data_IF_921084806934
#
_entry.id   IF_921084806934
#
_cell.length_a   1.000
_cell.length_b   1.000
_cell.length_c   1.000
_cell.angle_alpha   90.00
_cell.angle_beta   90.00
_cell.angle_gamma   90.00
#
_symmetry.space_group_name_H-M   'P 1'
#
loop_
_entity.id
_entity.type
_entity.pdbx_description
1 polymer ?
#
# COMPACT_ATOMS: atom_id res chain seq x y z
N UNK A 1 -6.32 -9.66 52.76
CA UNK A 1 -5.57 -8.19 52.35
C UNK A 1 -4.14 -8.46 51.77
N UNK A 2 -3.34 -9.45 51.98
CA UNK A 2 -1.91 -9.89 51.48
C UNK A 2 -2.30 -10.56 50.04
N UNK A 3 -3.23 -11.54 49.61
CA UNK A 3 -3.74 -11.68 48.30
C UNK A 3 -4.47 -10.87 47.27
N UNK A 4 -5.19 -9.45 47.97
CA UNK A 4 -5.15 -8.44 47.22
C UNK A 4 -3.89 -7.27 47.18
N UNK A 5 -3.21 -7.51 47.99
CA UNK A 5 -1.90 -6.69 47.50
C UNK A 5 -1.36 -7.63 46.61
N UNK A 6 -1.05 -8.65 46.66
CA UNK A 6 -0.33 -9.96 45.56
C UNK A 6 -0.79 -9.63 44.25
N UNK A 7 -2.90 -9.32 43.61
CA UNK A 7 -3.38 -9.11 43.00
C UNK A 7 -3.01 -7.52 42.33
N UNK A 8 -2.69 -6.71 43.17
CA UNK A 8 -2.36 -5.26 42.77
C UNK A 8 -1.23 -4.86 42.47
N UNK A 9 -0.05 -5.78 43.25
CA UNK A 9 1.27 -5.82 42.43
C UNK A 9 1.46 -6.60 41.59
N UNK A 10 0.63 -7.45 41.00
CA UNK A 10 0.78 -8.14 39.50
C UNK A 10 0.35 -7.13 38.87
N UNK A 11 -0.57 -6.47 38.86
CA UNK A 11 -0.94 -5.27 38.30
C UNK A 11 -0.22 -3.85 38.21
N UNK A 12 1.18 -4.66 39.05
CA UNK A 12 2.44 -3.16 38.70
C UNK A 12 2.94 -4.05 37.35
N UNK A 13 2.72 -2.72 36.40
CA UNK A 13 3.49 -2.44 35.39
C UNK A 13 5.06 -3.28 35.43
N UNK A 14 5.25 -4.48 35.02
CA UNK A 14 6.62 -5.27 34.65
C UNK A 14 7.29 -4.31 34.09
N UNK A 15 7.88 -3.15 35.08
CA UNK A 15 8.84 -2.31 33.94
C UNK A 15 9.90 -2.38 33.00
N UNK A 16 8.82 -2.40 31.80
CA UNK A 16 9.35 -3.53 30.63
C UNK A 16 10.98 -2.44 30.52
N UNK A 17 11.86 -3.55 31.08
CA UNK A 17 13.42 -3.11 30.81
C UNK A 17 13.88 -2.42 29.49
N UNK A 18 13.95 -1.44 28.81
CA UNK A 18 14.42 -0.85 27.45
C UNK A 18 15.46 -1.28 27.14
N UNK A 19 15.67 -2.46 26.39
CA UNK A 19 16.90 -2.98 26.07
C UNK A 19 17.13 -2.68 24.59
N UNK A 20 17.98 -1.77 24.38
CA UNK A 20 18.64 -1.29 23.18
C UNK A 20 18.87 -3.07 22.00
N UNK A 21 18.59 -2.64 20.68
CA UNK A 21 18.53 -3.59 19.64
C UNK A 21 20.17 -3.54 19.20
N UNK A 22 20.80 -4.19 19.58
CA UNK A 22 22.17 -4.36 18.77
C UNK A 22 22.33 -5.31 17.92
N UNK A 23 21.56 -5.40 16.40
CA UNK A 23 21.69 -6.20 15.69
C UNK A 23 22.08 -5.20 14.21
N UNK A 24 23.50 -5.02 14.17
CA UNK A 24 23.88 -4.28 12.96
C UNK A 24 23.53 -5.36 11.78
N UNK A 25 23.16 -6.47 11.45
CA UNK A 25 23.06 -6.82 10.29
C UNK A 25 21.85 -6.56 9.59
N UNK A 26 20.90 -6.87 10.53
CA UNK A 26 19.23 -6.35 10.76
C UNK A 26 19.00 -4.72 10.33
N UNK A 27 20.09 -3.93 10.90
CA UNK A 27 19.74 -2.69 10.56
C UNK A 27 20.36 -2.35 9.12
N UNK A 28 21.77 -2.98 8.39
CA UNK A 28 22.05 -2.98 7.32
C UNK A 28 20.92 -3.30 6.36
N UNK A 29 19.83 -4.37 6.00
CA UNK A 29 19.16 -4.92 5.54
C UNK A 29 17.76 -4.49 5.13
N UNK A 30 17.67 -3.55 6.67
CA UNK A 30 16.46 -2.93 6.96
C UNK A 30 17.00 -1.18 5.91
N UNK A 31 17.92 -0.97 5.92
CA UNK A 31 18.45 0.61 5.62
C UNK A 31 18.48 0.27 3.71
N UNK A 32 18.81 -0.74 3.52
CA UNK A 32 18.99 -1.19 2.25
C UNK A 32 17.57 -1.71 1.42
N UNK A 33 17.02 -2.20 2.37
CA UNK A 33 15.58 -2.28 1.35
C UNK A 33 14.99 -0.74 1.80
N UNK A 34 14.78 0.38 2.57
CA UNK A 34 14.29 1.23 2.62
C UNK A 34 14.83 1.91 1.43
N UNK A 35 15.64 2.04 0.82
CA UNK A 35 16.88 2.86 0.42
C UNK A 35 16.03 2.22 -1.50
N UNK A 36 16.39 0.89 -1.48
CA UNK A 36 15.77 0.24 -2.79
C UNK A 36 14.33 0.31 -3.12
N UNK A 37 13.21 0.36 -1.94
CA UNK A 37 11.94 0.76 -2.12
C UNK A 37 11.68 2.25 -2.79
N UNK A 38 12.32 3.13 -2.12
CA UNK A 38 11.95 4.53 -2.56
C UNK A 38 12.54 4.33 -4.35
N UNK A 39 13.81 3.93 -4.52
CA UNK A 39 14.09 4.17 -6.06
C UNK A 39 13.29 3.08 -6.29
N UNK A 40 12.56 2.22 -6.41
CA UNK A 40 11.73 1.63 -7.00
C UNK A 40 10.34 2.04 -7.27
N UNK A 41 9.76 3.08 -6.64
CA UNK A 41 8.84 3.57 -6.64
C UNK A 41 8.73 5.27 -7.47
N UNK A 42 10.03 5.30 -7.32
CA UNK A 42 11.01 7.17 -8.04
C UNK A 42 10.32 7.21 -9.65
N UNK A 43 10.39 5.87 -10.58
CA UNK A 43 9.91 6.45 -12.08
C UNK A 43 8.83 6.12 -12.19
N UNK A 44 7.81 5.50 -11.11
CA UNK A 44 6.26 5.17 -11.29
C UNK A 44 6.09 7.60 -11.23
N UNK A 45 6.45 7.45 -9.96
CA UNK A 45 5.79 8.92 -9.69
C UNK A 45 6.20 9.91 -10.71
N UNK A 46 7.39 9.86 -10.91
CA UNK A 46 7.99 10.71 -12.01
C UNK A 46 7.24 10.74 -13.22
N UNK A 47 6.47 9.55 -13.92
CA UNK A 47 5.66 9.16 -15.22
C UNK A 47 4.80 10.12 -14.47
N UNK A 48 3.90 9.94 -13.98
CA UNK A 48 2.65 10.04 -13.39
C UNK A 48 2.85 12.52 -13.61
N UNK A 49 3.92 12.45 -13.05
CA UNK A 49 4.50 14.25 -12.66
C UNK A 49 4.49 14.57 -14.24
N UNK A 50 5.22 14.12 -14.61
CA UNK A 50 6.44 14.19 -15.97
C UNK A 50 4.94 14.51 -17.07
N UNK A 51 4.51 13.51 -17.43
CA UNK A 51 3.15 13.13 -18.78
C UNK A 51 1.63 13.97 -18.21
N UNK A 52 1.53 13.98 -16.58
CA UNK A 52 0.41 14.96 -16.21
C UNK A 52 -0.63 14.02 -16.47
N UNK A 53 -0.65 12.68 -16.39
CA UNK A 53 -2.24 11.80 -16.59
C UNK A 53 -1.74 10.87 -15.97
N UNK A 54 -3.29 10.32 -15.40
CA UNK A 54 -3.04 9.27 -14.51
C UNK A 54 -3.88 7.69 -15.38
N UNK A 55 -3.52 7.94 -16.77
CA UNK A 55 -4.19 7.16 -17.73
C UNK A 55 -3.38 5.67 -17.66
N UNK A 56 -4.46 4.66 -17.80
CA UNK A 56 -4.02 3.21 -17.20
C UNK A 56 -4.31 2.90 -15.86
N UNK A 57 -4.64 3.75 -14.94
CA UNK A 57 -4.74 3.04 -13.57
C UNK A 57 -6.18 3.32 -13.26
N UNK A 58 -6.16 1.86 -12.31
CA UNK A 58 -7.41 1.54 -12.19
C UNK A 58 -8.07 1.71 -10.56
N UNK A 59 -8.72 2.47 -10.49
CA UNK A 59 -9.11 3.30 -9.02
C UNK A 59 -9.57 1.70 -8.00
N UNK A 60 -10.29 1.07 -8.41
CA UNK A 60 -10.39 -0.23 -7.72
C UNK A 60 -8.83 -0.97 -7.25
N UNK A 61 -8.40 -0.83 -7.86
CA UNK A 61 -6.57 -1.85 -7.32
C UNK A 61 -6.64 -0.96 -6.82
N UNK A 62 -6.12 0.28 -6.76
CA UNK A 62 -5.70 1.45 -6.31
C UNK A 62 -6.80 1.50 -4.61
N UNK A 63 -7.78 1.58 -4.60
CA UNK A 63 -8.60 1.47 -2.99
C UNK A 63 -7.83 0.34 -2.35
N UNK A 64 -8.25 -1.02 -3.11
CA UNK A 64 -7.71 -2.27 -2.55
C UNK A 64 -6.13 -2.08 -1.78
N UNK A 65 -5.10 -1.83 -2.67
CA UNK A 65 -3.60 -1.09 -2.08
C UNK A 65 -3.50 -0.60 -1.47
N UNK A 66 -4.37 0.52 -1.25
CA UNK A 66 -4.55 2.33 -0.16
C UNK A 66 -4.71 1.47 1.27
N UNK A 67 -5.88 0.74 1.01
CA UNK A 67 -6.82 0.17 2.65
C UNK A 67 -5.87 -0.77 2.95
N UNK A 68 -5.42 -2.01 1.80
CA UNK A 68 -4.49 -2.85 2.41
C UNK A 68 -3.01 -2.39 3.26
N UNK A 69 -2.33 -1.58 2.64
CA UNK A 69 -1.68 -0.76 2.86
C UNK A 69 -1.89 -0.10 4.46
N UNK A 70 -2.80 0.47 4.37
CA UNK A 70 -3.20 1.49 5.76
C UNK A 70 -3.47 0.42 6.96
N UNK A 71 -3.99 -0.52 6.97
CA UNK A 71 -4.62 -1.82 7.47
C UNK A 71 -2.85 -2.37 8.15
N UNK A 72 -1.65 -2.29 6.88
CA UNK A 72 -0.45 -3.44 7.54
C UNK A 72 0.04 -2.39 8.37
N UNK A 73 0.31 -1.22 7.87
CA UNK A 73 0.75 0.12 8.39
C UNK A 73 0.36 0.36 9.98
N UNK A 74 -1.13 0.18 10.11
CA UNK A 74 -1.22 0.50 11.81
C UNK A 74 -0.89 -1.06 12.49
N UNK A 75 -1.37 -2.11 11.42
CA UNK A 75 -1.28 -3.25 12.18
C UNK A 75 0.24 -3.30 12.90
N UNK A 76 1.77 -2.65 12.32
CA UNK A 76 2.51 -2.47 12.60
C UNK A 76 3.09 -1.62 13.45
N UNK A 77 2.33 -0.64 13.64
CA UNK A 77 2.43 0.05 15.10
C UNK A 77 2.00 -0.02 16.28
N UNK A 78 0.98 -0.69 16.16
CA UNK A 78 0.18 -1.64 17.24
C UNK A 78 1.21 -2.60 17.40
N UNK A 79 1.74 -3.40 17.09
CA UNK A 79 2.65 -4.60 17.50
C UNK A 79 3.96 -4.04 18.20
N UNK A 80 4.35 -3.18 17.71
CA UNK A 80 5.64 -2.10 17.73
C UNK A 80 5.42 -1.10 18.85
N UNK A 81 4.58 -1.07 19.34
CA UNK A 81 3.72 0.07 20.47
C UNK A 81 5.03 -0.14 21.55
N UNK A 82 5.50 -1.25 22.10
CA UNK A 82 6.38 -1.33 23.30
C UNK A 82 7.74 -0.58 22.66
N UNK A 83 8.13 -0.56 21.32
CA UNK A 83 9.19 -0.64 20.90
C UNK A 83 9.02 1.31 20.94
N UNK A 84 8.04 1.94 20.21
CA UNK A 84 7.84 3.43 20.32
C UNK A 84 7.54 3.91 21.63
N UNK A 85 7.43 3.26 22.58
CA UNK A 85 7.07 4.08 23.73
C UNK A 85 8.91 4.16 24.82
N UNK A 86 9.67 3.19 24.10
CA UNK A 86 10.86 2.80 24.86
C UNK A 86 12.19 3.61 24.24
N UNK A 87 11.24 4.16 23.00
CA UNK A 87 12.00 5.34 22.39
C UNK A 87 12.60 6.74 23.48
N UNK A 88 11.81 6.73 24.39
CA UNK A 88 11.78 7.44 25.10
C UNK A 88 13.01 7.88 26.71
N UNK A 89 13.69 6.64 26.39
CA UNK A 89 14.17 5.83 27.38
C UNK A 89 15.85 5.84 26.91
N UNK A 90 15.56 5.36 25.31
CA UNK A 90 16.74 4.83 24.43
C UNK A 90 17.84 6.54 23.94
N UNK A 91 18.58 6.01 23.32
CA UNK A 91 19.76 6.53 22.85
C UNK A 91 18.87 7.11 21.06
N UNK A 92 18.91 7.88 20.49
CA UNK A 92 18.18 8.37 19.69
C UNK A 92 18.60 6.78 18.46
N UNK A 93 19.69 6.41 18.37
CA UNK A 93 20.26 5.41 16.99
C UNK A 93 20.02 4.20 17.69
N UNK A 94 19.54 3.62 19.23
CA UNK A 94 18.97 2.59 19.79
C UNK A 94 17.50 2.45 19.31
N UNK A 95 16.92 4.08 19.23
CA UNK A 95 15.18 4.31 19.29
C UNK A 95 15.31 3.76 17.34
N UNK A 96 16.26 4.49 16.68
CA UNK A 96 16.09 4.23 15.07
C UNK A 96 15.72 3.01 14.52
N UNK A 97 17.27 2.13 15.12
CA UNK A 97 17.28 0.48 15.49
C UNK A 97 15.73 -0.52 15.52
N UNK A 98 15.63 0.38 16.97
CA UNK A 98 14.45 -0.48 17.46
C UNK A 98 13.23 -0.29 16.13
N UNK A 99 13.01 1.26 15.55
CA UNK A 99 11.52 1.70 14.92
C UNK A 99 12.12 1.01 13.50
N UNK A 100 12.89 0.60 12.81
CA UNK A 100 13.06 0.69 11.67
C UNK A 100 12.02 -0.35 10.40
N UNK A 101 11.36 -1.44 11.79
CA UNK A 101 10.59 -2.20 10.97
C UNK A 101 8.49 -1.03 10.73
N UNK A 102 8.47 -0.21 11.70
CA UNK A 102 7.60 1.03 11.14
C UNK A 102 7.76 1.86 10.26
N UNK A 103 9.36 2.12 10.28
CA UNK A 103 9.88 3.22 9.15
C UNK A 103 9.88 2.18 7.92
N UNK A 104 10.27 1.39 7.86
CA UNK A 104 10.07 0.43 6.48
C UNK A 104 8.77 0.06 5.83
N UNK A 105 8.01 -0.34 7.25
CA UNK A 105 6.00 -0.45 6.09
C UNK A 105 5.49 0.58 6.03
N UNK A 106 5.53 1.82 6.97
CA UNK A 106 5.53 3.06 6.99
C UNK A 106 5.65 4.05 5.40
N UNK A 107 7.40 3.67 5.40
CA UNK A 107 7.78 4.05 3.87
C UNK A 107 7.28 3.80 2.72
N UNK A 108 6.72 2.25 2.94
CA UNK A 108 6.06 1.38 1.72
C UNK A 108 4.89 1.87 1.63
N UNK A 109 3.86 2.62 2.83
CA UNK A 109 2.59 2.53 2.48
C UNK A 109 2.46 4.04 2.15
N UNK A 110 3.40 5.21 2.53
CA UNK A 110 3.66 6.30 1.74
C UNK A 110 3.93 6.64 0.58
N UNK A 111 4.55 5.62 0.04
CA UNK A 111 5.43 5.76 -1.57
C UNK A 111 3.82 5.15 -2.08
N UNK A 112 3.10 4.24 -1.76
CA UNK A 112 1.68 3.87 -2.63
C UNK A 112 0.82 4.83 -2.17
N UNK A 113 0.63 5.60 -0.76
CA UNK A 113 -0.67 6.35 -1.13
C UNK A 113 -0.17 7.57 -1.93
N UNK A 114 1.14 8.20 -2.47
CA UNK A 114 1.51 8.70 -3.36
C UNK A 114 1.23 8.74 -4.72
N UNK A 115 1.26 7.19 -4.73
CA UNK A 115 0.63 7.17 -5.99
C UNK A 115 -0.64 7.10 -6.18
N UNK A 116 -1.57 7.26 -5.38
CA UNK A 116 -2.87 7.58 -5.05
C UNK A 116 -3.19 9.02 -5.09
N UNK A 117 -2.71 9.33 -4.17
CA UNK A 117 -2.70 11.14 -4.32
C UNK A 117 -2.38 11.44 -5.81
N UNK A 118 -1.49 10.89 -6.61
CA UNK A 118 -0.70 11.33 -7.72
C UNK A 118 -2.03 10.87 -9.35
N UNK A 119 -2.62 9.94 -8.48
CA UNK A 119 -3.69 9.40 -9.81
C UNK A 119 -5.21 10.31 -9.49
N UNK A 120 -5.40 11.04 -8.12
CA UNK A 120 -6.12 11.54 -8.12
C UNK A 120 -6.61 13.32 -8.52
N UNK A 121 -4.89 13.73 -8.69
CA UNK A 121 -4.20 14.89 -8.95
C UNK A 121 -3.89 14.60 -10.45
N UNK A 122 -3.52 14.43 -10.66
CA UNK A 122 -3.71 13.96 -12.63
C UNK A 122 -4.55 13.09 -13.41
N UNK A 123 -6.06 13.35 -12.51
CA UNK A 123 -6.67 12.29 -13.14
C UNK A 123 -7.11 13.52 -14.71
N UNK A 124 -7.54 12.89 -15.95
CA UNK A 124 -7.15 13.36 -16.98
C UNK A 124 -8.35 13.85 -17.72
N UNK A 125 -8.77 15.32 -17.53
CA UNK A 125 -9.53 16.65 -17.63
C UNK A 125 -10.91 15.83 -18.48
N UNK A 126 -10.26 15.60 -19.71
CA UNK A 126 -11.37 14.86 -20.80
C UNK A 126 -12.37 13.79 -20.03
N UNK A 127 -11.26 13.03 -19.16
CA UNK A 127 -12.47 12.12 -18.72
C UNK A 127 -13.42 12.19 -17.39
N UNK A 128 -13.11 13.77 -16.74
CA UNK A 128 -13.93 14.14 -15.59
C UNK A 128 -15.38 14.18 -15.97
N UNK A 129 -15.44 14.43 -17.13
CA UNK A 129 -17.23 14.74 -17.62
C UNK A 129 -17.66 13.79 -18.81
N UNK A 130 -18.75 14.22 -18.85
CA UNK A 130 -19.31 13.05 -20.42
C UNK A 130 -19.35 14.50 -21.56
N UNK A 131 -18.88 13.93 -22.34
CA UNK A 131 -18.86 14.63 -23.56
C UNK A 131 -20.18 13.91 -23.92
N UNK A 132 -21.18 15.32 -24.12
CA UNK A 132 -22.49 15.28 -24.63
C UNK A 132 -22.41 14.76 -26.17
N UNK A 133 -23.23 13.61 -26.84
CA UNK A 133 -23.55 13.45 -28.36
C UNK A 133 -24.56 14.59 -28.84
N UNK A 134 -24.03 15.34 -29.77
CA UNK A 134 -24.41 16.60 -30.33
C UNK A 134 -25.91 16.21 -30.71
N UNK A 135 -26.58 16.57 -29.39
CA UNK A 135 -28.14 16.82 -29.45
C UNK A 135 -28.78 17.56 -30.82
N UNK A 136 -28.86 16.98 -32.10
CA UNK A 136 -29.54 17.26 -33.28
C UNK A 136 -29.64 19.19 -33.12
N UNK A 137 -28.98 19.74 -34.13
CA UNK A 137 -29.32 20.46 -34.88
C UNK A 137 -30.34 21.60 -34.62
N UNK A 138 -30.00 22.81 -34.19
CA UNK A 138 -30.99 23.92 -33.52
C UNK A 138 -31.74 23.93 -32.39
N UNK A 139 -31.04 25.06 -31.26
CA UNK A 139 -31.44 26.12 -31.21
C UNK A 139 -30.16 26.76 -30.11
N UNK A 140 -29.85 27.62 -30.53
CA UNK A 140 -28.86 28.84 -29.57
C UNK A 140 -29.97 29.12 -28.22
N UNK A 141 -29.83 28.47 -26.99
CA UNK A 141 -29.94 28.94 -26.10
C UNK A 141 -28.52 29.08 -24.64
N UNK A 142 -28.54 29.83 -24.20
CA UNK A 142 -27.26 29.93 -23.17
C UNK A 142 -27.72 29.54 -22.24
N UNK A 143 -27.53 28.31 -22.22
CA UNK A 143 -27.49 27.01 -20.97
C UNK A 143 -26.26 26.75 -20.63
N UNK A 144 -25.49 27.48 -19.93
CA UNK A 144 -24.67 27.45 -18.96
C UNK A 144 -25.09 26.20 -18.04
N UNK A 145 -25.48 25.31 -19.08
CA UNK A 145 -25.55 23.69 -17.83
C UNK A 145 -24.33 23.16 -18.03
N UNK A 146 -23.46 23.40 -17.13
CA UNK A 146 -22.56 22.16 -16.99
C UNK A 146 -22.82 20.99 -17.50
N UNK A 147 -21.84 20.37 -18.15
CA UNK A 147 -21.59 18.74 -18.59
C UNK A 147 -22.17 17.60 -17.10
N UNK A 148 -22.17 16.96 -16.81
CA UNK A 148 -22.52 15.83 -16.06
C UNK A 148 -21.29 15.00 -15.49
N UNK A 149 -20.67 14.96 -14.10
CA UNK A 149 -19.59 14.41 -13.87
C UNK A 149 -19.31 12.67 -14.81
N UNK A 150 -18.51 12.08 -15.05
CA UNK A 150 -18.50 11.02 -15.73
C UNK A 150 -18.49 9.66 -14.14
N UNK A 151 -18.68 9.05 -14.83
CA UNK A 151 -18.91 7.70 -13.48
C UNK A 151 -17.67 7.21 -13.28
N UNK A 152 -16.64 7.28 -14.26
CA UNK A 152 -15.10 7.21 -14.09
C UNK A 152 -14.77 7.99 -12.74
N UNK A 153 -15.06 9.13 -13.00
CA UNK A 153 -14.39 10.36 -12.18
C UNK A 153 -15.37 10.23 -10.56
N UNK A 154 -16.94 10.02 -10.78
CA UNK A 154 -17.71 9.77 -9.75
C UNK A 154 -17.33 8.70 -8.68
N UNK A 155 -16.57 7.49 -9.64
CA UNK A 155 -16.18 6.36 -8.47
C UNK A 155 -14.76 6.51 -7.82
N UNK A 156 -13.96 7.41 -8.86
CA UNK A 156 -12.48 7.60 -7.96
C UNK A 156 -12.54 8.54 -7.07
N UNK A 157 -13.72 9.32 -6.91
CA UNK A 157 -14.12 9.85 -5.42
C UNK A 157 -14.54 9.17 -4.42
N UNK A 158 -15.46 8.29 -4.61
CA UNK A 158 -16.04 7.73 -3.44
C UNK A 158 -14.80 6.51 -3.44
N UNK A 159 -14.17 5.98 -4.36
CA UNK A 159 -12.84 5.33 -3.52
C UNK A 159 -11.79 6.55 -2.50
N UNK A 160 -11.65 7.35 -2.67
CA UNK A 160 -10.95 8.40 -2.27
C UNK A 160 -12.05 8.91 -0.73
N UNK A 161 -12.81 8.94 -0.82
CA UNK A 161 -13.72 9.06 0.51
C UNK A 161 -13.15 7.75 1.33
N UNK A 162 -13.55 6.39 0.47
CA UNK A 162 -13.64 5.42 1.34
C UNK A 162 -11.93 5.48 2.00
N UNK A 163 -10.86 5.33 1.15
CA UNK A 163 -9.90 5.46 1.93
C UNK A 163 -9.29 6.62 2.87
N UNK A 164 -10.03 7.70 3.13
CA UNK A 164 -9.71 8.55 3.55
C UNK A 164 -10.73 7.98 5.19
N UNK A 165 -11.64 7.47 4.83
CA UNK A 165 -12.48 6.82 5.70
C UNK A 165 -12.13 5.64 6.86
N UNK A 166 -11.39 4.86 5.73
CA UNK A 166 -10.33 3.80 6.52
C UNK A 166 -9.20 4.29 7.19
N UNK A 167 -8.56 5.32 6.73
CA UNK A 167 -7.68 5.72 7.30
C UNK A 167 -7.65 6.20 8.45
N UNK A 168 -9.17 7.07 8.62
CA UNK A 168 -9.55 7.88 9.88
C UNK A 168 -10.21 6.94 10.95
N UNK A 169 -10.98 5.83 10.69
CA UNK A 169 -10.93 4.59 11.65
C UNK A 169 -10.04 3.94 11.78
N UNK A 170 -9.20 3.99 11.58
CA UNK A 170 -7.83 2.65 11.93
C UNK A 170 -7.05 3.56 13.03
N UNK A 171 -7.04 4.76 12.36
CA UNK A 171 -6.51 5.71 13.21
C UNK A 171 -6.94 5.79 14.54
N UNK A 172 -8.27 6.15 14.51
CA UNK A 172 -9.24 6.14 15.90
C UNK A 172 -9.03 5.21 16.74
N UNK A 173 -9.89 3.95 16.29
CA UNK A 173 -9.55 2.99 16.79
C UNK A 173 -8.47 2.32 17.32
N UNK A 174 -7.01 2.52 16.29
CA UNK A 174 -5.76 2.39 17.08
C UNK A 174 -5.36 3.53 18.43
N UNK A 175 -5.70 4.47 17.97
CA UNK A 175 -5.16 5.42 19.53
C UNK A 175 -5.74 5.49 20.26
N UNK A 176 -6.98 4.81 20.27
CA UNK A 176 -7.72 4.55 21.85
C UNK A 176 -7.62 3.65 22.36
N UNK A 177 -7.69 2.11 21.23
CA UNK A 177 -6.73 1.05 21.89
C UNK A 177 -5.26 1.56 22.89
N UNK A 178 -4.10 1.82 21.91
CA UNK A 178 -3.15 2.14 22.24
C UNK A 178 -2.84 3.16 23.91
N UNK A 179 -4.24 4.10 23.91
CA UNK A 179 -4.65 4.96 25.18
C UNK A 179 -5.20 4.56 26.37
N UNK A 180 -5.97 3.89 25.81
CA UNK A 180 -6.93 3.18 27.25
C UNK A 180 -6.76 1.90 27.72
N UNK A 181 -6.39 1.15 26.77
CA UNK A 181 -5.93 -0.26 26.94
C UNK A 181 -4.47 -1.07 26.67
N UNK A 182 -3.45 -0.17 25.81
CA UNK A 182 -1.95 -0.30 26.31
C UNK A 182 -1.72 -0.96 24.82
N UNK A 183 -0.42 -1.16 25.30
CA UNK A 183 0.37 -2.31 23.69
C UNK A 183 -0.14 -3.87 23.09
N UNK A 184 0.73 -4.71 22.85
CA UNK A 184 0.20 -5.55 22.29
C UNK A 184 -0.15 -6.76 22.95
N UNK A 185 0.41 -6.66 24.10
CA UNK A 185 0.10 -7.62 25.63
C UNK A 185 -1.48 -7.71 25.89
N UNK A 186 -1.94 -6.67 25.56
CA UNK A 186 -3.65 -6.60 26.11
C UNK A 186 -4.03 -7.65 25.01
N UNK A 187 -4.91 -7.94 25.33
CA UNK A 187 -6.00 -9.03 23.87
C UNK A 187 -6.49 -8.18 22.83
N UNK A 188 -7.22 -7.08 23.24
CA UNK A 188 -7.95 -5.82 22.59
C UNK A 188 -6.91 -5.36 21.47
N UNK A 189 -6.24 -5.35 21.79
CA UNK A 189 -4.69 -4.44 21.19
C UNK A 189 -4.03 -5.37 19.95
N UNK A 190 -3.86 -6.50 20.87
CA UNK A 190 -3.36 -8.20 19.91
C UNK A 190 -4.75 -8.11 18.38
N UNK A 191 -6.00 -8.28 19.16
CA UNK A 191 -6.84 -8.82 18.39
C UNK A 191 -7.34 -7.60 17.23
N UNK A 192 -7.33 -6.72 17.38
CA UNK A 192 -7.26 -5.39 16.56
C UNK A 192 -5.92 -5.06 15.55
N UNK A 193 -5.08 -5.69 15.95
CA UNK A 193 -4.05 -5.65 14.81
C UNK A 193 -4.05 -6.90 14.51
N UNK A 194 -4.16 -7.81 14.72
CA UNK A 194 -4.64 -9.45 13.66
C UNK A 194 -5.18 -8.87 12.75
N UNK A 195 -6.53 -8.25 12.99
CA UNK A 195 -7.76 -8.20 12.52
C UNK A 195 -7.04 -7.44 10.83
N UNK A 196 -6.47 -6.33 11.40
CA UNK A 196 -5.62 -5.40 10.35
C UNK A 196 -5.00 -6.02 9.45
N UNK A 197 -3.66 -6.91 10.16
CA UNK A 197 -3.18 -7.95 9.31
C UNK A 197 -4.04 -8.34 8.16
N UNK A 198 -4.79 -9.77 8.44
CA UNK A 198 -5.68 -10.24 7.97
C UNK A 198 -6.50 -9.40 7.11
N UNK A 199 -7.23 -8.41 7.37
CA UNK A 199 -7.47 -7.47 6.22
C UNK A 199 -6.75 -7.36 5.04
N UNK A 200 -5.73 -6.73 5.50
CA UNK A 200 -4.75 -6.26 4.74
C UNK A 200 -4.06 -7.31 3.77
N UNK A 201 -3.68 -8.85 4.10
CA UNK A 201 -3.23 -9.96 3.13
C UNK A 201 -4.65 -10.07 2.07
N UNK A 202 -6.09 -10.13 3.00
CA UNK A 202 -7.04 -10.92 1.73
C UNK A 202 -7.09 -9.93 0.96
N UNK A 203 -7.50 -7.93 0.88
CA UNK A 203 -7.69 -7.11 0.33
C UNK A 203 -6.06 -7.04 -1.01
N UNK A 204 -5.04 -7.24 -0.39
CA UNK A 204 -3.71 -7.39 -1.30
C UNK A 204 -4.42 -8.72 -2.30
N UNK A 205 -4.44 -9.68 -1.49
CA UNK A 205 -4.69 -10.68 -2.39
C UNK A 205 -6.10 -10.26 -3.58
N UNK A 206 -6.84 -9.41 -3.30
CA UNK A 206 -8.02 -9.35 -4.28
C UNK A 206 -7.65 -8.17 -5.04
N UNK A 207 -5.91 -7.42 -4.86
CA UNK A 207 -6.10 -6.52 -5.51
C UNK A 207 -5.21 -7.30 -6.96
N UNK A 208 -4.17 -8.01 -6.74
CA UNK A 208 -3.42 -8.32 -7.11
C UNK A 208 -3.94 -10.08 -8.66
N UNK A 209 -5.28 -10.83 -7.87
CA UNK A 209 -5.65 -11.83 -8.09
C UNK A 209 -6.03 -11.44 -9.67
N UNK A 210 -6.93 -10.43 -9.68
CA UNK A 210 -7.91 -9.99 -11.20
C UNK A 210 -7.41 -9.47 -12.11
N UNK A 211 -5.93 -8.79 -11.40
CA UNK A 211 -4.93 -8.61 -12.73
C UNK A 211 -4.06 -9.50 -13.26
N UNK A 212 -3.92 -10.80 -12.76
CA UNK A 212 -3.13 -11.95 -12.95
C UNK A 212 -4.12 -12.47 -13.61
N UNK A 213 -5.19 -12.73 -13.97
CA UNK A 213 -6.20 -13.11 -14.32
C UNK A 213 -6.31 -12.29 -15.47
N UNK A 214 -6.39 -11.11 -15.17
CA UNK A 214 -6.59 -10.55 -17.22
C UNK A 214 -5.41 -10.45 -17.86
N UNK A 215 -3.84 -10.59 -17.18
CA UNK A 215 -2.94 -10.70 -17.97
C UNK A 215 -2.87 -11.99 -18.64
N UNK A 216 -3.60 -13.24 -17.58
CA UNK A 216 -3.27 -14.03 -18.33
C UNK A 216 -4.28 -14.61 -19.74
N UNK A 217 -5.61 -13.94 -19.54
CA UNK A 217 -6.21 -13.95 -20.84
C UNK A 217 -5.91 -13.15 -22.02
N UNK A 218 -5.23 -11.46 -21.71
CA UNK A 218 -5.26 -10.88 -22.65
C UNK A 218 -3.40 -11.15 -23.23
N UNK A 219 -2.46 -11.90 -22.55
CA UNK A 219 -1.32 -12.24 -22.84
C UNK A 219 -0.96 -10.91 -23.56
N UNK A 220 -1.06 -10.13 -23.23
CA UNK A 220 -0.39 -8.56 -22.88
C UNK A 220 0.33 -7.87 -21.64
N UNK A 221 0.65 -7.58 -21.69
CA UNK A 221 1.59 -6.66 -20.43
C UNK A 221 1.15 -5.36 -19.73
N UNK A 222 0.14 -4.66 -20.47
CA UNK A 222 -0.49 -3.42 -20.64
C UNK A 222 0.78 -2.30 -19.31
N UNK A 223 -0.18 -1.72 -18.75
CA UNK A 223 0.90 -0.41 -18.26
C UNK A 223 1.29 0.08 -17.12
N UNK A 224 1.66 -2.01 -16.61
CA UNK A 224 1.88 -1.97 -15.31
C UNK A 224 3.48 -1.46 -15.94
N UNK A 225 4.29 -0.80 -14.69
CA UNK A 225 5.25 -0.90 -14.55
C UNK A 225 6.41 -1.90 -14.28
N UNK A 226 6.94 -2.62 -15.27
CA UNK A 226 7.51 -4.23 -15.30
C UNK A 226 9.09 -3.97 -14.54
N UNK A 227 9.82 -3.07 -14.51
CA UNK A 227 10.86 -2.07 -13.82
C UNK A 227 10.99 -1.99 -12.36
N UNK A 228 9.46 -1.53 -11.98
CA UNK A 228 9.26 -1.40 -10.48
C UNK A 228 9.12 -2.81 -10.14
N UNK A 229 8.74 -3.42 -10.59
CA UNK A 229 8.00 -4.91 -10.22
C UNK A 229 9.68 -5.94 -10.22
N UNK A 230 10.36 -5.67 -10.84
CA UNK A 230 11.76 -6.47 -11.21
C UNK A 230 12.34 -6.12 -9.84
N UNK A 231 12.49 -4.79 -9.58
CA UNK A 231 13.67 -4.66 -8.12
C UNK A 231 12.93 -4.42 -7.47
N UNK A 232 10.99 -4.71 -6.90
CA UNK A 232 10.86 -5.28 -5.71
C UNK A 232 10.67 -6.58 -5.39
N UNK A 233 10.15 -7.02 -6.25
CA UNK A 233 9.76 -8.71 -6.16
C UNK A 233 11.12 -9.67 -5.67
N UNK A 234 12.60 -9.60 -6.24
CA UNK A 234 13.43 -9.94 -5.10
C UNK A 234 13.56 -9.42 -3.78
N UNK A 235 13.50 -7.82 -3.63
CA UNK A 235 13.37 -7.35 -2.57
C UNK A 235 12.59 -7.48 -0.92
N UNK A 236 11.62 -8.15 -1.86
CA UNK A 236 10.02 -8.61 -1.07
C UNK A 236 10.31 -9.59 -0.15
N UNK A 237 11.35 -10.63 -0.54
CA UNK A 237 11.68 -12.14 0.13
C UNK A 237 12.79 -11.68 1.46
N UNK A 238 14.19 -10.57 0.83
CA UNK A 238 14.30 -10.14 1.99
C UNK A 238 13.48 -9.33 2.84
N UNK A 239 12.70 -7.97 3.01
CA UNK A 239 11.82 -7.35 3.67
C UNK A 239 10.86 -8.46 4.54
N UNK A 240 10.41 -9.74 4.25
CA UNK A 240 10.03 -10.47 5.04
C UNK A 240 10.66 -11.05 5.59
N UNK A 241 12.06 -11.49 5.33
CA UNK A 241 13.61 -12.16 6.51
C UNK A 241 13.16 -10.79 7.48
N UNK A 242 13.56 -9.68 7.03
CA UNK A 242 13.55 -8.97 8.15
C UNK A 242 12.60 -7.97 8.82
N UNK A 243 11.38 -8.94 8.54
CA UNK A 243 9.81 -8.61 9.48
C UNK A 243 10.04 -9.98 10.58
N UNK A 244 10.23 -11.11 9.95
CA UNK A 244 10.13 -12.49 10.72
C UNK A 244 11.28 -12.82 11.47
N UNK A 245 12.20 -11.92 11.80
CA UNK A 245 13.56 -11.75 13.02
C UNK A 245 13.12 -10.50 13.78
N UNK A 246 12.35 -9.87 13.34
CA UNK A 246 12.14 -8.70 14.27
C UNK A 246 11.34 -9.19 15.73
N UNK A 247 11.88 -8.65 16.76
CA UNK A 247 11.49 -8.63 18.17
C UNK A 247 9.86 -7.94 18.10
N UNK A 248 9.01 -8.50 18.66
CA UNK A 248 7.54 -7.89 18.96
C UNK A 248 6.46 -7.92 17.23
N UNK A 249 7.21 -8.00 16.70
CA UNK A 249 6.45 -8.81 15.27
C UNK A 249 5.98 -10.02 15.17
N UNK A 250 4.66 -10.35 14.93
CA UNK A 250 4.24 -12.02 14.74
C UNK A 250 3.73 -11.69 13.30
N UNK A 251 3.29 -13.09 12.69
CA UNK A 251 2.50 -13.60 11.63
C UNK A 251 1.72 -12.60 10.82
N UNK A 252 0.92 -11.84 11.47
CA UNK A 252 0.04 -11.09 11.00
C UNK A 252 0.44 -9.82 9.94
N UNK A 253 2.51 -9.35 10.87
CA UNK A 253 2.70 -8.77 10.43
C UNK A 253 3.35 -8.44 9.35
N UNK A 254 4.04 -9.80 9.05
CA UNK A 254 4.44 -10.43 7.53
C UNK A 254 4.11 -11.14 6.47
N UNK A 255 2.98 -11.83 7.10
CA UNK A 255 2.38 -12.50 5.98
C UNK A 255 1.54 -12.34 4.94
N UNK A 256 1.02 -10.75 4.97
CA UNK A 256 0.74 -9.92 3.94
C UNK A 256 1.62 -9.54 2.55
N UNK A 257 2.98 -9.40 3.60
CA UNK A 257 4.03 -9.09 2.33
C UNK A 257 4.34 -10.26 2.05
N UNK A 258 4.34 -12.10 2.33
CA UNK A 258 4.75 -12.85 1.80
C UNK A 258 3.87 -13.24 0.80
N UNK A 259 2.45 -13.22 0.98
CA UNK A 259 1.29 -13.56 0.10
C UNK A 259 1.47 -12.40 -1.46
N UNK A 260 1.73 -10.89 -1.33
CA UNK A 260 1.78 -10.10 -2.58
C UNK A 260 3.19 -10.10 -2.88
N UNK A 261 4.13 -10.82 -1.99
CA UNK A 261 5.84 -10.92 -3.14
C UNK A 261 5.30 -12.22 -3.49
N UNK A 262 4.20 -13.09 -3.47
CA UNK A 262 4.42 -14.25 -4.57
C UNK A 262 3.61 -14.09 -5.42
N UNK A 263 2.61 -13.24 -5.10
CA UNK A 263 1.61 -12.92 -6.08
C UNK A 263 1.98 -11.76 -7.37
N UNK A 264 2.88 -10.81 -6.56
CA UNK A 264 4.03 -9.98 -7.46
C UNK A 264 5.01 -11.20 -8.31
N UNK A 265 5.36 -11.65 -7.79
CA UNK A 265 6.18 -12.93 -8.84
C UNK A 265 5.74 -13.32 -9.57
N UNK A 266 4.61 -13.91 -9.32
CA UNK A 266 3.61 -14.73 -10.71
C UNK A 266 3.36 -13.75 -11.89
N UNK A 267 2.86 -12.78 -11.19
CA UNK A 267 2.70 -11.58 -12.11
C UNK A 267 3.49 -11.14 -12.92
N UNK A 268 4.87 -11.04 -12.02
CA UNK A 268 6.07 -10.47 -13.23
C UNK A 268 6.95 -12.02 -14.00
N UNK A 269 6.90 -13.24 -13.34
CA UNK A 269 6.87 -14.00 -14.48
C UNK A 269 5.98 -13.84 -15.87
N UNK A 270 5.11 -14.06 -15.25
CA UNK A 270 3.71 -13.97 -16.65
C UNK A 270 4.17 -12.64 -17.51
N UNK A 271 4.32 -11.37 -17.41
CA UNK A 271 4.50 -10.27 -18.14
C UNK A 271 6.36 -10.63 -19.05
N UNK A 272 7.07 -10.90 -18.20
CA UNK A 272 8.38 -11.66 -18.83
C UNK A 272 8.63 -12.05 -20.07
N UNK A 273 7.35 -13.72 -19.62
CA UNK A 273 6.98 -14.52 -20.78
C UNK A 273 6.32 -13.77 -21.54
N UNK A 274 5.36 -12.70 -21.77
CA UNK A 274 4.51 -12.50 -23.03
C UNK A 274 5.02 -11.54 -23.52
N UNK A 275 6.07 -10.64 -23.22
CA UNK A 275 6.65 -9.55 -23.21
C UNK A 275 7.76 -10.32 -24.40
N UNK A 276 8.60 -11.07 -24.31
CA UNK A 276 9.09 -11.98 -25.10
C UNK A 276 8.51 -12.59 -26.08
N UNK A 277 6.94 -13.28 -25.91
CA UNK A 277 6.55 -13.97 -26.93
C UNK A 277 5.89 -13.12 -28.04
N UNK A 278 5.62 -11.76 -27.49
CA UNK A 278 4.87 -10.75 -28.22
C UNK A 278 5.76 -10.07 -29.04
N UNK A 279 7.35 -10.07 -28.30
CA UNK A 279 8.52 -9.32 -29.29
C UNK A 279 8.68 -10.11 -30.36
N UNK A 280 8.47 -11.92 -30.31
CA UNK A 280 8.93 -12.70 -31.22
C UNK A 280 7.84 -12.61 -32.71
N UNK A 281 6.47 -12.10 -32.42
CA UNK A 281 5.49 -12.27 -32.80
C UNK A 281 4.97 -10.65 -33.79
N UNK A 282 5.91 -9.94 -33.41
CA UNK A 282 5.66 -8.36 -33.71
C UNK A 282 3.90 -7.90 -33.26
N UNK A 283 3.89 -8.41 -32.26
CA UNK A 283 2.41 -7.94 -31.63
C UNK A 283 3.07 -6.84 -30.63
N UNK A 284 2.47 -5.88 -29.96
CA UNK A 284 2.81 -4.61 -29.54
C UNK A 284 2.37 -5.07 -27.82
N UNK A 285 3.26 -4.49 -26.79
CA UNK A 285 2.53 -4.99 -25.46
C UNK A 285 1.37 -4.31 -25.00
N UNK A 286 1.44 -3.21 -25.30
CA UNK A 286 -0.09 -2.06 -24.83
C UNK A 286 -0.51 -2.18 -26.25
N UNK A 287 -1.98 -2.15 -25.83
CA UNK A 287 -3.14 -1.61 -26.63
C UNK A 287 -2.84 -0.19 -27.16
N UNK A 288 -2.72 0.50 -28.31
CA UNK A 288 -3.12 1.88 -28.89
C UNK A 288 -4.55 2.60 -28.11
N UNK A 289 -3.94 3.15 -28.14
CA UNK A 289 -5.11 3.71 -27.27
C UNK A 289 -6.01 4.41 -28.35
N UNK A 290 -7.30 4.98 -28.16
CA UNK A 290 -8.51 4.86 -29.74
C UNK A 290 -7.80 6.34 -30.28
N UNK A 291 -7.13 7.00 -29.87
CA UNK A 291 -6.91 8.36 -30.37
C UNK A 291 -5.11 7.86 -31.48
N UNK A 292 -4.87 6.69 -30.99
CA UNK A 292 -3.86 6.54 -31.81
C UNK A 292 -3.85 5.69 -33.19
N UNK A 293 -5.36 5.17 -33.13
CA UNK A 293 -5.79 4.57 -34.20
C UNK A 293 -6.32 5.17 -35.07
N UNK A 294 -6.68 6.47 -35.05
CA UNK A 294 -6.82 7.59 -35.42
C UNK A 294 -6.27 8.59 -36.39
N UNK A 295 -4.80 8.37 -35.94
CA UNK A 295 -4.04 8.75 -36.68
C UNK A 295 -2.87 7.92 -37.71
N UNK A 296 -3.04 6.58 -37.59
CA UNK A 296 -2.91 5.81 -38.64
C UNK A 296 -4.01 5.59 -39.66
#
# INVERSE_FOLDING_TARGET
METVVKILNYSQEKAKECVPLNDKTTLFISLFLCIGLVISYLPQHYRIIANKTSEGFSAWFLLLGVVSSTSSFFNIILLQWDAIVCCKSLSTGACFEGLMGVIQIGLQWAMFSLVFVLFLLYFPESKKRQLHAPRSLHLDLPNNIQSPLSNEWKVSLVVAAVCIGHLALSFFISVLLLVFVGGPDHWQTNYWAAFLGILSMILASLQYIPQIYKTWQSKKVGAISIPMMMLQTPGTALFVYSLIVRPGTNWTAWLTYMVTGVLQGTLLVMCIVWHYRNKKLGLPDIEPTETTRLLE
#
